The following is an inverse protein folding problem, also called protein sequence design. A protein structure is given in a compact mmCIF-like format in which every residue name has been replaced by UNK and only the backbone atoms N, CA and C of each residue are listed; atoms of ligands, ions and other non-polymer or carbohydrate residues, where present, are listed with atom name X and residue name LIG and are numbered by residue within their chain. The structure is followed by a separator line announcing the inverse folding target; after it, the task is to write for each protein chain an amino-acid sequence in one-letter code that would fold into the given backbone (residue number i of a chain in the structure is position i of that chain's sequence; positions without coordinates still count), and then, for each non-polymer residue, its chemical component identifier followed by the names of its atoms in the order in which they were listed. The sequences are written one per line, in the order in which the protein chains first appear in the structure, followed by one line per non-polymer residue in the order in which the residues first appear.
data_IF_304780975424
#
_entry.id   IF_304780975424
#
_cell.length_a   1.000
_cell.length_b   1.000
_cell.length_c   1.000
_cell.angle_alpha   90.00
_cell.angle_beta   90.00
_cell.angle_gamma   90.00
#
_symmetry.space_group_name_H-M   'P 1'
#
loop_
_entity.id
_entity.type
_entity.pdbx_description
1 polymer ?
#
# COMPACT_ATOMS: atom_id res chain seq x y z
N UNK A 1 1.96 -28.85 -22.92
CA UNK A 1 3.20 -29.72 -22.66
C UNK A 1 4.23 -28.47 -23.26
N UNK A 2 4.57 -27.57 -22.46
CA UNK A 2 5.47 -26.40 -22.45
C UNK A 2 6.87 -27.00 -21.50
N UNK A 3 7.93 -27.34 -22.44
CA UNK A 3 9.44 -27.36 -21.66
C UNK A 3 10.02 -26.82 -21.70
N UNK A 4 9.64 -25.79 -20.78
CA UNK A 4 11.16 -24.86 -21.21
C UNK A 4 12.77 -25.09 -20.45
N UNK A 5 13.70 -25.19 -21.13
CA UNK A 5 14.85 -25.29 -20.56
C UNK A 5 15.55 -24.23 -19.72
N UNK A 6 16.10 -24.29 -18.58
CA UNK A 6 16.70 -23.94 -17.57
C UNK A 6 17.46 -23.21 -17.57
N UNK A 7 18.14 -22.04 -17.03
CA UNK A 7 19.49 -21.81 -16.84
C UNK A 7 19.67 -21.52 -15.24
N UNK A 8 20.50 -22.13 -14.37
CA UNK A 8 20.88 -21.06 -12.77
C UNK A 8 19.56 -21.06 -11.84
N UNK A 9 18.99 -22.14 -11.14
CA UNK A 9 19.08 -22.50 -10.12
C UNK A 9 18.19 -21.80 -9.13
N UNK A 10 17.49 -20.83 -9.19
CA UNK A 10 16.56 -20.16 -8.17
C UNK A 10 15.05 -20.45 -8.51
N UNK A 11 14.38 -21.76 -8.01
CA UNK A 11 12.74 -21.95 -8.66
C UNK A 11 11.88 -21.40 -7.13
N UNK A 12 11.32 -19.93 -7.53
CA UNK A 12 10.33 -19.77 -6.74
C UNK A 12 9.26 -20.32 -7.05
N UNK A 13 8.50 -21.61 -6.12
CA UNK A 13 7.24 -22.04 -6.13
C UNK A 13 6.76 -21.08 -5.42
N UNK A 14 5.71 -20.43 -5.76
CA UNK A 14 4.75 -19.78 -5.21
C UNK A 14 3.42 -20.27 -5.05
N UNK A 15 3.32 -20.93 -4.05
CA UNK A 15 1.94 -22.19 -3.34
C UNK A 15 0.90 -20.68 -2.65
N UNK A 16 0.01 -20.93 -3.46
CA UNK A 16 -1.01 -19.45 -3.22
C UNK A 16 -1.89 -19.59 -1.38
N UNK A 17 -1.04 -20.26 -0.74
CA UNK A 17 -1.51 -20.13 1.17
C UNK A 17 -0.86 -20.27 1.89
N UNK A 18 -1.56 -18.76 2.49
CA UNK A 18 -1.05 -18.51 3.79
C UNK A 18 -0.64 -16.95 4.15
N UNK A 19 -1.62 -16.08 4.18
CA UNK A 19 -1.76 -14.60 5.05
C UNK A 19 -3.04 -14.60 5.84
N UNK A 20 -2.78 -14.69 7.04
CA UNK A 20 -3.37 -14.36 8.10
C UNK A 20 -2.44 -13.76 9.42
N UNK A 21 -2.41 -12.69 9.80
CA UNK A 21 -1.98 -12.24 11.28
C UNK A 21 -1.95 -10.92 11.39
N UNK A 22 -3.09 -10.49 12.39
CA UNK A 22 -3.42 -8.86 12.60
C UNK A 22 -2.07 -7.86 12.98
N UNK A 23 -1.89 -7.20 12.81
CA UNK A 23 -1.37 -6.16 13.90
C UNK A 23 -2.53 -4.91 14.27
N UNK A 24 -2.44 -4.85 15.37
CA UNK A 24 -2.99 -3.74 15.97
C UNK A 24 -2.28 -2.98 16.53
N UNK A 25 -2.01 -1.34 16.42
CA UNK A 25 -1.39 -0.08 16.49
C UNK A 25 -1.64 0.77 17.37
N UNK A 26 -1.57 1.06 18.55
CA UNK A 26 -2.53 1.95 19.04
C UNK A 26 -1.85 3.35 18.66
N UNK A 27 -2.67 4.38 19.06
CA UNK A 27 -2.50 5.96 18.10
C UNK A 27 -2.43 6.84 19.75
N UNK A 28 -1.15 7.35 20.03
CA UNK A 28 -0.84 7.97 21.21
C UNK A 28 -0.84 9.72 20.75
N UNK A 29 -1.52 10.85 21.00
CA UNK A 29 -1.59 11.80 20.69
C UNK A 29 -0.19 12.72 21.32
N UNK A 30 0.00 13.46 20.19
CA UNK A 30 1.27 14.63 20.48
C UNK A 30 1.00 15.58 21.55
N UNK A 31 1.51 16.53 22.48
CA UNK A 31 1.65 17.62 23.51
C UNK A 31 1.94 18.69 22.40
N UNK A 32 0.89 19.97 22.45
CA UNK A 32 0.73 21.11 21.63
C UNK A 32 2.07 22.10 22.48
N UNK A 33 2.85 22.75 21.77
CA UNK A 33 3.88 23.63 22.20
C UNK A 33 3.41 25.27 22.19
N UNK A 34 3.68 25.84 23.07
CA UNK A 34 3.42 27.17 23.69
C UNK A 34 3.92 28.26 22.71
N UNK A 35 3.29 29.32 21.93
CA UNK A 35 3.79 30.29 21.08
C UNK A 35 4.11 31.65 22.13
N UNK A 36 5.41 31.92 22.14
CA UNK A 36 6.40 32.89 22.62
C UNK A 36 6.60 33.78 22.09
N UNK A 37 6.30 35.33 22.06
CA UNK A 37 6.84 36.01 21.58
C UNK A 37 8.55 36.69 21.70
N UNK A 38 9.30 36.75 21.36
CA UNK A 38 10.79 37.50 21.65
C UNK A 38 11.20 38.25 21.18
N UNK A 39 11.66 39.63 21.81
CA UNK A 39 12.25 40.84 20.85
C UNK A 39 13.67 40.69 20.50
N UNK A 40 14.11 41.63 19.68
CA UNK A 40 14.82 41.50 18.84
C UNK A 40 15.81 42.64 19.81
N UNK A 41 16.85 41.98 20.27
CA UNK A 41 17.96 43.10 20.65
C UNK A 41 19.17 42.88 19.67
N UNK A 42 19.65 43.86 19.15
CA UNK A 42 21.01 44.31 18.32
C UNK A 42 22.17 44.19 19.45
N UNK A 43 23.40 43.30 19.39
CA UNK A 43 24.40 43.50 20.15
C UNK A 43 25.54 43.04 19.42
N UNK A 44 26.27 44.23 18.35
CA UNK A 44 27.33 43.51 17.61
C UNK A 44 28.33 43.37 18.19
N UNK A 45 28.78 42.31 18.84
CA UNK A 45 30.49 41.97 18.66
C UNK A 45 31.34 41.53 17.82
N UNK A 46 32.48 42.04 17.10
CA UNK A 46 33.20 41.46 15.86
C UNK A 46 33.88 40.47 16.93
N UNK A 47 34.46 39.39 15.67
CA UNK A 47 35.57 38.81 15.73
C UNK A 47 36.09 38.41 16.58
N UNK A 48 35.89 36.63 16.58
CA UNK A 48 37.16 35.35 16.50
C UNK A 48 36.61 34.11 16.74
N UNK A 49 35.97 33.74 15.27
CA UNK A 49 35.92 32.09 15.46
C UNK A 49 35.31 31.70 14.22
N UNK A 50 36.53 32.04 13.09
CA UNK A 50 36.31 31.74 11.57
C UNK A 50 37.06 30.05 11.65
N UNK A 51 36.31 29.22 11.88
CA UNK A 51 36.53 27.63 12.08
C UNK A 51 35.94 26.94 11.88
N UNK A 52 35.47 26.05 11.11
CA UNK A 52 35.06 24.96 11.77
C UNK A 52 33.18 24.69 11.46
N UNK A 53 32.64 24.85 10.22
CA UNK A 53 31.76 24.51 9.65
C UNK A 53 32.16 23.35 8.98
N UNK A 54 32.05 22.26 9.93
CA UNK A 54 32.18 21.01 9.23
C UNK A 54 30.92 20.88 8.45
N UNK A 55 31.19 20.01 6.79
CA UNK A 55 29.69 19.94 6.05
C UNK A 55 29.03 18.75 7.05
N UNK A 56 28.03 18.99 7.30
CA UNK A 56 26.90 18.35 7.74
C UNK A 56 26.59 16.99 6.89
N UNK A 57 27.63 15.44 7.57
CA UNK A 57 28.17 14.48 6.69
C UNK A 57 26.38 14.20 6.03
N UNK A 58 26.78 14.14 4.83
CA UNK A 58 25.81 13.39 4.37
C UNK A 58 25.50 12.19 4.63
N UNK A 59 24.51 11.44 4.86
CA UNK A 59 24.12 10.31 5.35
C UNK A 59 24.13 9.25 3.98
N UNK A 60 25.39 8.99 3.32
CA UNK A 60 25.93 8.23 2.69
C UNK A 60 25.66 6.76 2.90
N UNK A 61 24.36 6.73 2.69
CA UNK A 61 23.54 5.14 2.39
C UNK A 61 25.16 3.81 1.76
N UNK A 62 25.61 3.51 2.76
CA UNK A 62 26.18 2.15 2.08
C UNK A 62 25.94 1.19 1.06
N UNK A 63 26.53 0.44 0.36
CA UNK A 63 26.41 -0.26 -1.12
C UNK A 63 25.19 -1.13 -0.39
N UNK A 64 23.51 -1.02 -1.53
CA UNK A 64 22.82 -1.70 -1.41
C UNK A 64 23.35 -3.39 -1.34
N UNK A 65 23.09 -3.76 -0.63
CA UNK A 65 24.03 -5.42 -0.91
C UNK A 65 22.28 -6.71 -1.21
N UNK A 66 20.75 -5.91 -0.33
CA UNK A 66 19.99 -7.22 -0.63
C UNK A 66 18.68 -6.24 -1.01
N UNK A 67 17.66 -6.63 -1.85
CA UNK A 67 16.56 -5.90 -2.08
C UNK A 67 15.25 -7.17 -1.83
N UNK A 68 14.38 -6.51 -1.12
CA UNK A 68 13.17 -7.16 -0.76
C UNK A 68 12.08 -6.43 -1.74
N UNK A 69 11.30 -7.26 -2.89
CA UNK A 69 10.96 -6.63 -3.84
C UNK A 69 9.05 -7.47 -3.47
N UNK A 70 7.84 -6.29 -3.56
CA UNK A 70 6.26 -6.54 -3.11
C UNK A 70 6.22 -7.30 -4.46
N UNK A 71 5.41 -8.73 -4.33
CA UNK A 71 4.56 -9.39 -5.31
C UNK A 71 3.58 -8.48 -6.01
N UNK A 72 2.11 -8.01 -5.08
CA UNK A 72 1.60 -7.44 -5.64
C UNK A 72 1.57 -6.33 -6.33
N UNK A 73 0.91 -5.64 -7.54
CA UNK A 73 0.97 -4.40 -8.13
C UNK A 73 2.67 -4.09 -8.52
N UNK A 74 3.35 -4.87 -8.46
CA UNK A 74 5.43 -4.21 -8.72
C UNK A 74 5.67 -5.93 -9.74
N UNK A 75 5.56 -6.99 -8.92
CA UNK A 75 6.20 -8.36 -9.93
C UNK A 75 4.83 -9.14 -10.83
N UNK A 76 3.76 -8.83 -10.38
CA UNK A 76 2.67 -9.02 -10.48
C UNK A 76 1.10 -8.15 -11.57
N UNK A 77 0.71 -7.97 -12.01
CA UNK A 77 -0.10 -7.16 -12.33
C UNK A 77 -1.88 -7.86 -12.11
N UNK A 78 -1.71 -7.25 -10.81
CA UNK A 78 -2.38 -7.85 -9.53
C UNK A 78 -3.29 -7.20 -9.24
N UNK A 79 -3.08 -6.02 -9.48
CA UNK A 79 -4.20 -4.65 -9.18
C UNK A 79 -5.50 -4.14 -10.14
N UNK A 80 -5.22 -4.73 -11.72
CA UNK A 80 -6.17 -4.79 -12.25
C UNK A 80 -7.47 -5.32 -11.84
N UNK A 81 -7.23 -6.60 -11.33
CA UNK A 81 -8.33 -7.44 -10.68
C UNK A 81 -9.33 -7.50 -9.47
N UNK A 82 -8.42 -6.94 -8.59
CA UNK A 82 -9.23 -5.81 -7.37
C UNK A 82 -10.48 -4.82 -7.70
N UNK A 83 -10.13 -4.10 -8.85
CA UNK A 83 -11.10 -2.92 -9.71
C UNK A 83 -12.20 -4.00 -10.19
N UNK A 84 -11.49 -4.63 -11.26
CA UNK A 84 -12.36 -5.72 -11.99
C UNK A 84 -13.72 -6.35 -11.17
N UNK A 85 -12.73 -6.80 -9.87
CA UNK A 85 -13.93 -7.62 -9.20
C UNK A 85 -15.26 -6.86 -8.29
N UNK A 86 -14.80 -5.62 -7.81
CA UNK A 86 -15.40 -5.02 -7.68
C UNK A 86 -16.42 -4.18 -8.18
N UNK A 87 -15.94 -4.04 -9.70
CA UNK A 87 -16.68 -3.54 -10.69
C UNK A 87 -18.35 -4.76 -11.46
N UNK A 88 -17.43 -5.90 -11.03
CA UNK A 88 -18.47 -6.85 -11.30
C UNK A 88 -19.52 -6.61 -10.44
N UNK A 89 -19.11 -7.10 -9.11
CA UNK A 89 -19.78 -7.01 -7.86
C UNK A 89 -21.44 -5.59 -8.27
N UNK A 90 -20.59 -4.90 -7.89
CA UNK A 90 -21.66 -3.43 -8.33
C UNK A 90 -22.91 -3.56 -9.25
N UNK A 91 -21.71 -3.86 -10.65
CA UNK A 91 -22.93 -4.25 -11.79
C UNK A 91 -24.22 -4.95 -11.50
N UNK A 92 -24.02 -5.49 -10.36
CA UNK A 92 -25.57 -6.13 -9.83
C UNK A 92 -26.43 -5.65 -9.60
N UNK A 93 -25.98 -4.42 -8.32
CA UNK A 93 -26.64 -3.88 -7.89
C UNK A 93 -27.37 -2.32 -9.11
N UNK A 94 -26.70 -2.74 -10.15
CA UNK A 94 -26.78 -1.42 -11.13
C UNK A 94 -26.22 -0.42 -10.71
N UNK A 95 -24.88 -0.31 -10.06
CA UNK A 95 -23.73 0.75 -9.31
C UNK A 95 -22.97 0.22 -10.26
N UNK A 96 -21.73 1.34 -9.97
CA UNK A 96 -20.54 1.56 -10.79
C UNK A 96 -19.70 1.84 -9.58
N UNK A 97 -18.28 0.94 -9.89
CA UNK A 97 -17.40 1.30 -8.66
C UNK A 97 -16.16 2.65 -9.43
N UNK A 98 -16.02 3.94 -9.09
CA UNK A 98 -15.38 5.02 -9.08
C UNK A 98 -14.21 5.14 -8.63
N UNK A 99 -13.53 5.90 -8.64
CA UNK A 99 -12.16 6.05 -8.78
C UNK A 99 -12.19 6.89 -7.04
N UNK A 100 -13.64 7.62 -7.01
CA UNK A 100 -13.66 8.76 -5.26
C UNK A 100 -13.74 6.94 -4.36
N UNK A 101 -14.89 6.00 -4.66
CA UNK A 101 -14.82 4.90 -3.49
C UNK A 101 -13.69 4.12 -3.46
N UNK A 102 -12.77 4.06 -4.38
CA UNK A 102 -11.38 3.14 -4.81
C UNK A 102 -10.68 3.81 -3.82
N UNK A 103 -10.21 5.38 -3.53
CA UNK A 103 -9.20 6.45 -2.88
C UNK A 103 -10.37 6.19 -1.35
N UNK A 104 -11.33 5.97 -1.23
CA UNK A 104 -11.44 6.44 0.10
C UNK A 104 -11.30 4.78 1.06
N UNK A 105 -11.61 3.81 0.27
CA UNK A 105 -10.64 1.84 0.32
C UNK A 105 -9.59 2.12 1.10
N UNK A 106 -8.56 3.05 -0.40
CA UNK A 106 -7.22 2.66 0.12
C UNK A 106 -6.51 2.73 1.02
N UNK A 107 -5.59 2.07 1.68
CA UNK A 107 -4.93 2.47 3.45
C UNK A 107 -5.61 1.43 4.31
N UNK A 108 -6.84 1.31 4.08
CA UNK A 108 -7.97 0.68 5.28
C UNK A 108 -7.88 -0.61 5.24
N UNK A 109 -7.92 -1.42 6.46
CA UNK A 109 -8.02 -3.02 6.45
C UNK A 109 -9.01 -3.16 5.99
N UNK A 110 -8.54 -4.91 5.17
CA UNK A 110 -9.84 -5.63 4.59
C UNK A 110 -11.50 -4.96 4.91
N UNK A 111 -11.81 -5.62 6.21
CA UNK A 111 -13.35 -5.05 6.57
C UNK A 111 -13.60 -3.72 6.46
N UNK A 112 -12.47 -2.76 6.52
CA UNK A 112 -13.05 -1.46 7.20
C UNK A 112 -13.18 -0.97 5.84
N UNK A 113 -12.67 -1.23 4.38
CA UNK A 113 -12.44 -1.06 3.00
C UNK A 113 -14.04 -1.55 2.59
N UNK A 114 -14.41 -2.43 3.08
CA UNK A 114 -15.17 -3.52 2.55
C UNK A 114 -16.69 -2.38 3.56
N UNK A 115 -16.84 -2.18 4.77
CA UNK A 115 -17.80 -1.41 5.27
C UNK A 115 -17.78 0.20 4.21
N UNK A 116 -16.71 0.46 4.19
CA UNK A 116 -16.82 1.85 3.31
C UNK A 116 -17.58 1.08 1.76
N UNK A 117 -17.32 0.48 1.51
CA UNK A 117 -17.60 -0.30 -0.06
C UNK A 117 -19.16 -0.24 -0.62
N UNK A 118 -19.54 -1.05 1.07
CA UNK A 118 -21.05 -1.26 1.46
C UNK A 118 -21.91 -0.04 1.39
N UNK A 119 -21.55 0.96 2.18
CA UNK A 119 -22.17 1.90 2.94
C UNK A 119 -22.40 3.17 1.74
N UNK A 120 -21.09 3.61 1.00
CA UNK A 120 -20.58 4.29 0.21
C UNK A 120 -21.62 4.05 -1.53
N UNK A 121 -21.64 2.77 -1.54
CA UNK A 121 -22.96 2.29 -2.76
C UNK A 121 -23.86 2.48 -2.67
N UNK A 122 -24.00 2.28 -1.21
CA UNK A 122 -25.63 2.23 -1.01
C UNK A 122 -26.16 0.81 -0.86
N UNK A 123 -25.57 -0.42 -1.29
CA UNK A 123 -26.01 -1.71 -1.10
C UNK A 123 -25.89 -2.36 0.75
N UNK A 124 -25.64 -1.74 1.22
CA UNK A 124 -25.77 -2.39 2.99
C UNK A 124 -26.51 -3.20 2.94
N UNK A 125 -27.62 -2.57 2.44
CA UNK A 125 -29.24 -3.72 2.99
C UNK A 125 -29.27 -4.75 2.08
N UNK A 126 -28.38 -5.35 0.97
CA UNK A 126 -28.99 -6.24 0.11
C UNK A 126 -27.32 -7.24 0.30
N UNK A 127 -25.85 -6.53 0.90
CA UNK A 127 -24.70 -7.45 0.73
C UNK A 127 -24.06 -6.87 2.30
N UNK A 128 -23.96 -7.58 2.93
CA UNK A 128 -22.80 -7.45 4.09
C UNK A 128 -21.55 -7.09 3.72
N UNK A 129 -20.69 -6.43 4.58
CA UNK A 129 -19.02 -6.62 4.31
C UNK A 129 -18.64 -7.27 4.68
N UNK A 130 -18.93 -8.78 5.17
CA UNK A 130 -18.34 -9.54 5.40
C UNK A 130 -18.86 -10.28 3.96
N UNK A 131 -19.64 -10.42 3.93
CA UNK A 131 -20.12 -11.41 2.56
C UNK A 131 -19.67 -10.81 0.85
N UNK A 132 -19.38 -9.37 1.26
CA UNK A 132 -18.57 -8.97 0.57
C UNK A 132 -17.30 -9.26 0.41
N UNK A 133 -16.51 -9.50 1.46
CA UNK A 133 -14.99 -9.75 1.20
C UNK A 133 -15.15 -11.33 0.99
N UNK A 134 -15.45 -12.57 1.21
CA UNK A 134 -16.07 -13.52 1.00
C UNK A 134 -16.12 -13.58 -0.40
N UNK A 135 -17.15 -12.85 -1.20
CA UNK A 135 -17.17 -13.15 -2.54
C UNK A 135 -16.07 -13.01 -3.37
N UNK A 136 -15.16 -11.42 -2.80
CA UNK A 136 -14.29 -10.76 -3.67
C UNK A 136 -13.49 -11.53 -3.48
N UNK A 137 -13.10 -12.01 -2.54
CA UNK A 137 -11.83 -13.23 -2.25
C UNK A 137 -11.62 -14.74 -3.40
N UNK A 138 -12.98 -14.91 -3.33
CA UNK A 138 -13.63 -16.41 -4.39
C UNK A 138 -13.24 -15.75 -5.67
N UNK A 139 -13.29 -14.79 -6.06
CA UNK A 139 -13.48 -14.51 -7.56
C UNK A 139 -12.03 -14.17 -7.67
N UNK A 140 -10.97 -13.11 -6.89
CA UNK A 140 -9.75 -12.94 -7.01
C UNK A 140 -9.06 -14.24 -6.79
N UNK A 141 -9.28 -15.19 -6.38
CA UNK A 141 -8.50 -16.44 -6.40
C UNK A 141 -8.85 -17.31 -7.64
N UNK A 142 -9.96 -16.86 -8.12
CA UNK A 142 -10.01 -17.40 -10.02
C UNK A 142 -8.99 -16.55 -10.93
N UNK A 143 -9.34 -15.54 -10.38
CA UNK A 143 -8.61 -14.36 -11.49
C UNK A 143 -7.00 -14.32 -11.20
N UNK A 144 -6.30 -14.56 -10.23
CA UNK A 144 -4.83 -14.16 -9.62
C UNK A 144 -3.89 -15.39 -10.86
N UNK A 145 -4.33 -16.55 -11.10
CA UNK A 145 -3.70 -17.71 -11.84
C UNK A 145 -3.55 -16.51 -13.18
N UNK A 146 -4.66 -16.06 -13.56
CA UNK A 146 -4.01 -15.50 -14.72
C UNK A 146 -3.51 -14.32 -15.25
N UNK A 147 -2.97 -13.89 -13.96
CA UNK A 147 -1.92 -12.79 -13.21
C UNK A 147 -0.73 -12.77 -14.61
N UNK A 148 -0.34 -11.24 -15.23
CA UNK A 148 0.44 -10.93 -15.93
C UNK A 148 1.84 -10.38 -15.07
N UNK A 149 2.99 -10.53 -15.81
CA UNK A 149 3.95 -10.23 -15.21
C UNK A 149 3.88 -8.50 -15.57
N UNK A 150 4.91 -7.79 -14.43
CA UNK A 150 4.75 -6.02 -15.27
C UNK A 150 5.80 -6.03 -16.01
N UNK A 151 5.30 -4.59 -16.65
CA UNK A 151 6.70 -4.00 -17.52
C UNK A 151 8.32 -4.16 -16.62
N UNK A 152 8.94 -4.79 -17.20
CA UNK A 152 10.67 -4.94 -17.22
C UNK A 152 11.11 -5.80 -15.82
N UNK A 153 9.80 -7.36 -15.59
CA UNK A 153 10.57 -8.16 -15.30
C UNK A 153 10.52 -9.37 -16.33
N UNK A 154 11.60 -9.85 -15.77
CA UNK A 154 12.27 -10.69 -17.17
C UNK A 154 12.20 -12.53 -16.91
#
# INVERSE_FOLDING_TARGET
MLRLKFFQGWTIRIRYADVKSNIVGAFLPLPKLPIGTAKLETQKRRSAMAQNISPAGGCQKGPITHVIFDMDGLLLDTEKFYTEVQEIILARYNKTFDWSLKAKMMGKKAIEAAHVFVEETGISDSLSAEDFLVEREEMLKEMFPTSQLMPGII
#
